data_IF_549156007282
#
_entry.id   IF_549156007282
#
_cell.length_a   1.000
_cell.length_b   1.000
_cell.length_c   1.000
_cell.angle_alpha   90.00
_cell.angle_beta   90.00
_cell.angle_gamma   90.00
#
_symmetry.space_group_name_H-M   'P 1'
#
loop_
_entity.id
_entity.type
_entity.pdbx_description
1 polymer ?
#
# COMPACT_ATOMS: atom_id res chain seq x y z
N UNK A 1 -4.85 -11.19 -1.96
CA UNK A 1 -4.47 -10.08 -2.96
C UNK A 1 -4.10 -10.04 -4.36
N UNK A 2 -4.84 -11.02 -5.19
CA UNK A 2 -5.22 -11.53 -6.76
C UNK A 2 -6.10 -10.66 -7.45
N UNK A 3 -7.11 -10.57 -6.45
CA UNK A 3 -8.02 -9.27 -6.69
C UNK A 3 -7.55 -7.71 -6.78
N UNK A 4 -6.47 -7.70 -6.02
CA UNK A 4 -5.84 -5.70 -5.88
C UNK A 4 -4.91 -5.65 -7.59
N UNK A 5 -5.07 -4.83 -8.02
CA UNK A 5 -4.51 -4.22 -8.82
C UNK A 5 -3.13 -4.00 -8.54
N UNK A 6 -1.86 -4.12 -9.72
CA UNK A 6 -0.89 -4.00 -9.55
C UNK A 6 -0.31 -2.83 -8.26
N UNK A 7 -0.60 -1.59 -9.04
CA UNK A 7 -1.05 -0.22 -8.01
C UNK A 7 -1.02 -0.41 -6.60
N UNK A 8 -2.40 -1.21 -6.49
CA UNK A 8 -2.68 -0.92 -5.07
C UNK A 8 -1.50 -2.08 -4.27
N UNK A 9 -1.04 -2.92 -4.60
CA UNK A 9 -0.24 -4.00 -4.21
C UNK A 9 1.08 -3.18 -3.84
N UNK A 10 1.48 -2.54 -4.92
CA UNK A 10 2.62 -1.55 -4.92
C UNK A 10 2.41 -0.54 -3.38
N UNK A 11 1.44 -0.08 -3.68
CA UNK A 11 1.27 0.74 -2.30
C UNK A 11 0.62 0.20 -0.95
N UNK A 12 0.45 -0.82 -0.67
CA UNK A 12 0.54 -2.05 0.54
C UNK A 12 1.97 -2.10 0.45
N UNK A 13 2.69 -2.22 -0.37
CA UNK A 13 4.18 -2.78 0.15
C UNK A 13 5.23 -1.00 0.57
N UNK A 14 4.54 -0.06 0.21
CA UNK A 14 4.76 1.34 0.60
C UNK A 14 4.26 1.61 1.27
N UNK A 15 2.83 0.86 2.36
CA UNK A 15 2.76 2.05 3.62
C UNK A 15 3.33 0.67 4.40
N UNK A 16 3.49 -0.94 4.21
CA UNK A 16 4.29 -1.48 5.09
C UNK A 16 5.72 -1.14 5.64
N UNK A 17 6.41 -0.08 4.45
CA UNK A 17 7.43 0.03 5.11
C UNK A 17 7.79 1.39 5.68
N UNK A 18 6.93 1.84 6.29
CA UNK A 18 6.68 3.10 7.02
C UNK A 18 5.67 2.99 8.27
N UNK A 19 5.61 3.52 9.45
CA UNK A 19 4.42 3.56 10.63
C UNK A 19 3.30 4.66 10.30
N UNK A 20 3.66 5.12 10.10
CA UNK A 20 1.99 6.40 9.53
C UNK A 20 2.40 7.72 8.62
N UNK A 21 2.66 6.92 7.22
CA UNK A 21 3.02 8.11 6.29
C UNK A 21 1.58 8.77 5.95
N UNK A 22 2.04 10.01 5.66
CA UNK A 22 0.61 10.80 5.09
C UNK A 22 0.25 10.62 3.70
N UNK A 23 -0.47 11.11 3.03
CA UNK A 23 -1.17 10.49 1.96
C UNK A 23 0.84 11.42 0.61
N UNK A 24 0.96 12.27 1.03
CA UNK A 24 2.14 12.74 0.42
C UNK A 24 3.35 12.20 0.68
N UNK A 25 3.20 11.92 1.91
CA UNK A 25 4.61 10.57 2.28
C UNK A 25 4.67 9.47 0.93
N UNK A 26 3.60 8.75 0.81
CA UNK A 26 3.16 7.66 -0.09
C UNK A 26 3.14 7.81 -1.23
N UNK A 27 2.97 8.95 -1.95
CA UNK A 27 2.97 9.83 -2.97
C UNK A 27 4.56 9.96 -3.58
N UNK A 28 5.48 10.50 -2.35
CA UNK A 28 6.41 10.71 -2.91
C UNK A 28 7.40 9.58 -3.08
N UNK A 29 7.35 8.30 -2.28
CA UNK A 29 7.90 7.43 -1.87
C UNK A 29 7.31 6.48 -3.52
N UNK A 30 6.09 6.15 -3.56
CA UNK A 30 5.99 5.50 -4.58
C UNK A 30 6.41 6.35 -5.93
N UNK A 31 6.13 7.70 -6.11
CA UNK A 31 6.46 8.30 -7.84
C UNK A 31 8.33 7.68 -7.71
N UNK A 32 9.12 7.68 -6.87
CA UNK A 32 10.59 6.98 -7.15
C UNK A 32 10.51 5.85 -8.30
N UNK A 33 9.70 4.64 -7.72
CA UNK A 33 9.42 3.80 -8.66
C UNK A 33 8.75 3.53 -9.70
N UNK A 34 7.38 4.40 -9.96
CA UNK A 34 6.29 3.87 -10.56
C UNK A 34 6.45 5.33 -11.54
N UNK A 35 7.23 6.47 -11.38
CA UNK A 35 7.12 7.82 -12.29
C UNK A 35 6.45 8.11 -11.40
N UNK A 36 5.90 9.86 -12.18
CA UNK A 36 4.67 11.06 -11.56
C UNK A 36 3.56 9.69 -11.16
N UNK A 37 3.14 10.28 -9.84
CA UNK A 37 1.65 9.92 -9.36
C UNK A 37 1.00 10.87 -8.96
N UNK A 38 -0.43 10.92 -9.58
CA UNK A 38 -1.26 12.27 -9.60
C UNK A 38 -2.46 12.13 -8.75
N UNK A 39 -2.78 13.26 -8.11
CA UNK A 39 -3.45 12.47 -6.70
C UNK A 39 -4.89 11.53 -7.35
N UNK A 40 -5.49 12.26 -8.41
CA UNK A 40 -6.63 11.00 -9.02
C UNK A 40 -6.44 9.62 -9.00
N UNK A 41 -5.12 9.54 -9.53
CA UNK A 41 -4.90 7.90 -9.03
C UNK A 41 -4.28 7.40 -7.84
N UNK A 42 -3.70 8.22 -7.26
CA UNK A 42 -3.65 7.76 -5.70
C UNK A 42 -4.61 7.84 -5.01
N UNK A 43 -5.56 8.64 -5.04
CA UNK A 43 -6.36 8.67 -3.83
C UNK A 43 -7.34 7.99 -3.57
N UNK A 44 -8.17 7.39 -4.75
CA UNK A 44 -8.85 6.96 -5.27
C UNK A 44 -8.78 5.45 -4.97
N UNK A 45 -7.35 4.72 -5.19
CA UNK A 45 -6.97 3.91 -4.31
C UNK A 45 -6.56 3.62 -3.04
N UNK A 46 -6.20 4.46 -2.50
CA UNK A 46 -5.78 4.35 -1.14
C UNK A 46 -7.49 4.23 -0.11
N UNK A 47 -8.42 5.23 -0.77
CA UNK A 47 -9.67 4.97 -0.18
C UNK A 47 -9.76 3.66 -0.51
N UNK A 48 -9.92 3.03 -1.68
CA UNK A 48 -10.06 1.78 -1.67
C UNK A 48 -10.08 0.62 -1.13
N UNK A 49 -8.35 0.23 -0.81
CA UNK A 49 -7.76 -0.31 0.26
C UNK A 49 -8.08 0.11 1.85
N UNK A 50 -8.45 0.78 2.30
CA UNK A 50 -8.89 1.18 2.95
C UNK A 50 -10.33 0.83 3.73
N UNK A 51 -11.59 0.67 2.26
CA UNK A 51 -12.82 0.26 2.11
C UNK A 51 -12.84 -1.37 2.66
N UNK A 52 -11.71 -1.99 1.67
CA UNK A 52 -10.91 -3.22 1.39
C UNK A 52 -10.83 -3.58 3.02
N UNK A 53 -10.44 -2.99 3.81
CA UNK A 53 -9.65 -3.44 5.01
C UNK A 53 -8.28 -3.81 5.15
N UNK A 54 -7.53 -3.78 3.98
CA UNK A 54 -6.42 -3.93 4.07
C UNK A 54 -5.54 -2.64 4.85
N UNK A 55 -5.74 -1.04 4.80
CA UNK A 55 -5.11 0.04 5.19
C UNK A 55 -6.06 0.65 5.67
N UNK A 56 -5.59 0.89 7.34
CA UNK A 56 -6.56 2.11 8.26
C UNK A 56 -5.90 3.04 7.88
N UNK A 57 -7.02 4.04 8.32
CA UNK A 57 -7.06 5.73 7.84
C UNK A 57 -7.13 6.73 9.41
N UNK A 58 -6.11 7.32 9.27
CA UNK A 58 -6.10 8.23 10.44
C UNK A 58 -6.29 9.55 10.24
N UNK A 59 -6.50 10.91 11.04
CA UNK A 59 -5.51 11.99 11.44
C UNK A 59 -4.71 12.03 11.98
N UNK A 60 -3.60 12.42 11.39
CA UNK A 60 -2.69 13.30 11.87
C UNK A 60 -3.15 14.56 12.53
N UNK A 61 -3.53 15.60 12.12
CA UNK A 61 -4.28 17.12 11.73
C UNK A 61 -5.36 16.97 10.84
N UNK A 62 -6.04 18.57 11.11
CA UNK A 62 -7.48 18.56 10.36
C UNK A 62 -7.66 18.20 8.87
N UNK A 63 -6.22 18.57 8.14
CA UNK A 63 -5.93 18.62 6.68
C UNK A 63 -5.06 17.37 6.69
N UNK A 64 -4.50 16.42 7.01
CA UNK A 64 -3.39 15.32 6.75
C UNK A 64 -4.01 14.40 7.23
N UNK A 65 -3.97 13.74 6.76
CA UNK A 65 -4.83 12.07 6.82
C UNK A 65 -3.47 10.72 6.98
N UNK A 66 -2.87 9.99 8.11
CA UNK A 66 -1.93 8.63 8.22
C UNK A 66 -2.83 7.83 7.53
N UNK A 67 -2.11 6.68 6.48
CA UNK A 67 -2.43 5.47 6.51
C UNK A 67 -1.60 4.53 6.88
N UNK A 68 -1.99 3.85 7.80
CA UNK A 68 -1.34 2.56 8.61
C UNK A 68 -1.62 1.45 7.91
N UNK A 69 -0.77 0.04 8.19
CA UNK A 69 -1.19 -1.43 7.45
C UNK A 69 -1.90 -2.03 8.63
N UNK A 70 -3.48 -2.42 8.29
CA UNK A 70 -4.08 -3.37 9.04
C UNK A 70 -3.65 -5.05 9.02
N UNK A 71 -4.16 -5.32 10.06
CA UNK A 71 -3.48 -7.00 10.38
C UNK A 71 -4.13 -7.87 8.90
N UNK A 72 -5.10 -7.81 8.61
CA UNK A 72 -5.18 -8.29 7.62
C UNK A 72 -4.14 -7.83 6.32
N UNK A 73 -4.56 -6.76 5.74
CA UNK A 73 -3.08 -5.67 5.14
C UNK A 73 -2.06 -6.71 5.29
N UNK A 74 -1.24 -7.07 6.72
CA UNK A 74 0.16 -7.75 6.99
C UNK A 74 0.10 -9.13 6.27
N UNK A 75 -1.12 -9.39 6.96
CA UNK A 75 -1.34 -11.03 6.44
C UNK A 75 -1.56 -11.39 4.98
N UNK A 76 -1.55 -10.41 4.38
CA UNK A 76 -1.65 -10.44 2.58
C UNK A 76 -0.76 -10.17 2.17
N UNK A 77 0.57 -9.50 2.73
CA UNK A 77 1.61 -9.63 2.33
C UNK A 77 2.73 -10.61 2.37
N UNK A 78 2.33 -11.27 3.76
CA UNK A 78 3.19 -12.48 3.86
C UNK A 78 2.39 -13.95 3.16
N UNK A 79 1.27 -13.83 3.25
CA UNK A 79 0.61 -14.59 2.10
C UNK A 79 1.19 -14.16 0.49
N UNK A 80 1.14 -13.07 0.09
CA UNK A 80 1.83 -12.65 -1.26
C UNK A 80 3.20 -13.19 -1.05
N UNK A 81 4.07 -13.02 -0.18
CA UNK A 81 5.65 -13.49 -0.41
C UNK A 81 5.56 -14.96 -0.32
N UNK A 82 5.19 -15.83 0.42
CA UNK A 82 4.91 -17.34 0.41
C UNK A 82 4.91 -17.72 -1.02
N UNK A 83 3.19 -16.95 -1.81
CA UNK A 83 3.33 -17.14 -2.90
C UNK A 83 4.11 -17.28 -4.10
N UNK A 84 5.11 -16.10 -3.90
CA UNK A 84 6.16 -15.48 -4.65
C UNK A 84 7.44 -16.75 -4.15
N UNK A 85 7.48 -17.48 -3.27
CA UNK A 85 8.55 -17.94 -3.35
C UNK A 85 8.23 -19.20 -3.86
N UNK A 86 6.99 -19.88 -3.55
CA UNK A 86 6.64 -21.14 -4.46
C UNK A 86 6.83 -21.08 -5.74
N UNK A 87 6.88 -20.04 -6.66
CA UNK A 87 7.30 -20.18 -7.59
C UNK A 87 8.03 -19.29 -8.22
N UNK A 88 9.16 -18.60 -7.73
CA UNK A 88 10.05 -17.92 -8.22
C UNK A 88 11.18 -17.99 -6.80
N UNK A 89 11.34 -18.57 -6.06
CA UNK A 89 11.99 -18.35 -4.95
C UNK A 89 13.62 -19.26 -5.54
N UNK A 90 13.50 -19.59 -6.39
CA UNK A 90 14.86 -20.83 -7.15
C UNK A 90 15.68 -18.83 -7.75
N UNK A 91 14.91 -18.28 -7.91
CA UNK A 91 15.78 -16.87 -8.97
C UNK A 91 16.38 -15.89 -7.55
N UNK A 92 15.92 -16.25 -6.56
CA UNK A 92 16.72 -15.27 -5.01
C UNK A 92 18.15 -15.74 -4.99
#
# INVERSE_FOLDING_TARGET
MFELTGFQRDLLYVIAGAERPSGQEIKEMISKDVGEVNHGRLYPNLDALVEQGYVNKGQHDRRTNFYEMSEKGHESIVERRDWEDRHVGFLG
#
